data_IF_882632574234
#
_entry.id   IF_882632574234
#
_cell.length_a   1.000
_cell.length_b   1.000
_cell.length_c   1.000
_cell.angle_alpha   90.00
_cell.angle_beta   90.00
_cell.angle_gamma   90.00
#
_symmetry.space_group_name_H-M   'P 1'
#
loop_
_entity.id
_entity.type
_entity.pdbx_description
1 polymer ?
#
# COMPACT_ATOMS: atom_id res chain seq x y z
N UNK A 1 45.69 76.75 21.51
CA UNK A 1 43.97 77.16 21.85
C UNK A 1 43.21 76.53 22.61
N UNK A 2 43.40 76.44 23.27
CA UNK A 2 42.28 75.15 24.74
C UNK A 2 40.89 75.87 24.29
N UNK A 3 39.93 74.82 24.18
CA UNK A 3 38.62 74.82 23.76
C UNK A 3 38.23 75.23 25.25
N UNK A 4 37.20 76.39 25.39
CA UNK A 4 36.22 76.97 26.73
C UNK A 4 35.40 75.32 26.79
N UNK A 5 35.19 75.27 28.06
CA UNK A 5 34.23 74.20 28.38
C UNK A 5 32.49 74.41 28.19
N UNK A 6 32.39 75.85 27.49
CA UNK A 6 31.27 75.88 26.45
C UNK A 6 31.05 75.60 25.17
N UNK A 7 32.12 76.07 24.64
CA UNK A 7 32.31 75.36 23.11
C UNK A 7 32.19 73.57 23.48
N UNK A 8 32.87 72.89 24.31
CA UNK A 8 32.72 71.80 24.27
C UNK A 8 31.23 71.59 24.48
N UNK A 9 30.53 72.17 25.36
CA UNK A 9 29.01 71.61 25.73
C UNK A 9 28.17 72.25 24.55
N UNK A 10 28.50 73.51 23.71
CA UNK A 10 27.90 73.75 22.38
C UNK A 10 28.04 72.07 21.29
N UNK A 11 29.23 71.70 21.37
CA UNK A 11 29.57 70.71 20.32
C UNK A 11 29.01 69.56 20.40
N UNK A 12 28.71 69.10 21.88
CA UNK A 12 28.01 68.00 22.27
C UNK A 12 26.32 67.86 22.08
N UNK A 13 26.22 69.28 22.37
CA UNK A 13 24.50 69.21 22.07
C UNK A 13 24.16 69.12 20.47
N UNK A 14 25.20 70.25 19.59
CA UNK A 14 24.79 70.29 18.24
C UNK A 14 25.23 68.40 17.72
N UNK A 15 25.83 67.92 18.46
CA UNK A 15 26.00 66.66 17.95
C UNK A 15 25.16 65.24 18.26
N UNK A 16 24.55 65.89 19.60
CA UNK A 16 23.54 64.92 19.82
C UNK A 16 22.04 65.27 19.05
N UNK A 17 21.42 66.10 18.62
CA UNK A 17 21.22 66.95 17.66
C UNK A 17 21.06 66.53 16.39
N UNK A 18 22.21 66.23 15.51
CA UNK A 18 22.29 66.41 14.53
C UNK A 18 21.81 64.48 14.35
N UNK A 19 22.25 63.47 15.62
CA UNK A 19 22.22 62.04 15.59
C UNK A 19 21.03 61.91 15.61
N UNK A 20 19.82 62.38 16.42
CA UNK A 20 18.96 61.93 16.51
C UNK A 20 17.61 62.48 15.01
N UNK A 21 17.86 63.71 14.39
CA UNK A 21 17.73 63.81 12.92
C UNK A 21 18.21 62.78 11.94
N UNK A 22 19.11 62.19 12.58
CA UNK A 22 19.92 61.79 11.00
C UNK A 22 18.92 60.40 11.24
N UNK A 23 18.85 59.97 12.52
CA UNK A 23 18.01 58.28 13.24
C UNK A 23 16.50 58.75 12.74
N UNK A 24 16.38 59.43 13.18
CA UNK A 24 14.74 60.22 12.87
C UNK A 24 14.23 59.81 11.09
N UNK A 25 15.39 60.40 10.38
CA UNK A 25 15.47 60.51 9.01
C UNK A 25 15.39 58.70 8.15
N UNK A 26 15.84 58.27 9.05
CA UNK A 26 15.89 56.77 8.47
C UNK A 26 15.29 55.73 9.14
N UNK A 27 14.53 56.56 9.66
CA UNK A 27 13.15 55.45 10.52
C UNK A 27 11.84 55.78 9.68
N UNK A 28 12.00 57.34 9.42
CA UNK A 28 10.25 57.48 8.68
C UNK A 28 10.72 58.14 7.58
N UNK A 29 11.95 58.46 7.06
CA UNK A 29 11.97 58.96 5.71
C UNK A 29 12.61 58.15 4.18
N UNK A 30 13.49 57.18 5.20
CA UNK A 30 14.01 55.84 3.96
C UNK A 30 13.00 55.23 3.91
N UNK A 31 11.88 55.36 2.65
CA UNK A 31 11.53 54.25 1.93
C UNK A 31 12.25 52.81 1.62
N UNK A 32 12.89 51.71 2.44
CA UNK A 32 13.31 51.07 2.44
C UNK A 32 12.38 50.70 0.96
N UNK A 33 12.40 50.65 -0.02
CA UNK A 33 11.65 50.03 -1.33
C UNK A 33 11.71 48.02 -0.78
N UNK A 34 10.88 47.71 0.15
CA UNK A 34 10.72 46.47 0.19
C UNK A 34 10.14 45.71 -1.19
N UNK A 35 10.68 44.60 -1.94
CA UNK A 35 10.74 44.18 -3.11
C UNK A 35 9.03 43.98 -2.57
N UNK A 36 8.02 43.91 -4.05
CA UNK A 36 6.21 43.93 -3.46
C UNK A 36 6.43 42.46 -3.06
N UNK A 37 5.65 42.18 -2.04
CA UNK A 37 5.39 40.94 -1.12
C UNK A 37 5.13 40.00 -2.69
N UNK A 38 5.39 38.55 -2.98
CA UNK A 38 5.26 37.70 -3.86
C UNK A 38 3.51 37.61 -3.74
N UNK A 39 2.70 37.16 -4.60
CA UNK A 39 1.58 37.13 -4.41
C UNK A 39 1.19 35.79 -3.84
N UNK A 40 0.27 35.48 -2.94
CA UNK A 40 -0.16 34.45 -2.22
C UNK A 40 -0.01 33.21 -3.18
N UNK A 41 0.59 32.30 -2.73
CA UNK A 41 0.53 30.48 -3.74
C UNK A 41 -1.31 30.95 -3.67
N UNK A 42 -1.65 30.98 -5.16
CA UNK A 42 -3.30 30.31 -5.13
C UNK A 42 -2.95 29.00 -4.93
N UNK A 43 -3.58 28.19 -3.90
CA UNK A 43 -3.68 26.57 -4.28
C UNK A 43 -4.37 26.62 -5.84
N UNK A 44 -3.42 25.69 -6.58
CA UNK A 44 -4.19 25.04 -8.17
C UNK A 44 -4.47 23.75 -7.59
N UNK A 45 -5.95 23.19 -7.55
CA UNK A 45 -5.94 22.26 -7.65
C UNK A 45 -7.56 22.21 -6.62
N UNK A 46 -8.30 21.24 -6.82
CA UNK A 46 -9.48 20.69 -5.36
C UNK A 46 -8.54 20.68 -4.03
N UNK A 47 -9.60 20.44 -3.27
CA UNK A 47 -9.59 20.46 -1.79
C UNK A 47 -8.77 18.61 -1.69
N UNK A 48 -9.37 18.20 -2.33
CA UNK A 48 -8.99 16.63 -2.60
C UNK A 48 -7.62 16.32 -2.71
N UNK A 49 -7.13 16.74 -3.81
CA UNK A 49 -6.01 17.11 -4.74
C UNK A 49 -4.56 17.93 -3.94
N UNK A 50 -4.74 19.00 -3.15
CA UNK A 50 -4.21 18.79 -1.70
C UNK A 50 -3.88 18.12 -0.52
N UNK A 51 -5.15 17.38 -0.40
CA UNK A 51 -5.17 16.48 1.00
C UNK A 51 -4.04 15.47 0.00
N UNK A 52 -4.43 14.64 -0.76
CA UNK A 52 -3.32 13.74 -1.55
C UNK A 52 -2.30 14.34 -1.52
N UNK A 53 -2.07 15.26 -1.84
CA UNK A 53 -0.29 15.35 -2.04
C UNK A 53 0.20 15.94 -0.85
N UNK A 54 -0.57 16.27 0.42
CA UNK A 54 -0.02 16.11 1.59
C UNK A 54 0.26 15.04 2.05
N UNK A 55 -0.90 13.62 1.89
CA UNK A 55 -0.41 12.35 2.07
C UNK A 55 0.72 11.85 1.81
N UNK A 56 0.81 12.88 0.42
CA UNK A 56 2.33 12.32 -0.31
C UNK A 56 3.72 12.07 0.43
N UNK A 57 3.67 12.90 1.26
CA UNK A 57 5.32 13.73 1.93
C UNK A 57 5.66 12.07 2.75
N UNK A 58 7.02 11.87 2.79
CA UNK A 58 7.93 11.06 4.00
C UNK A 58 7.51 10.91 4.89
N UNK A 59 6.68 12.21 5.65
CA UNK A 59 7.30 12.50 7.41
C UNK A 59 5.48 12.07 7.55
N UNK A 60 4.70 12.26 6.44
CA UNK A 60 3.05 11.40 6.82
C UNK A 60 3.21 9.94 6.53
N UNK A 61 3.95 10.02 5.80
CA UNK A 61 3.58 8.29 5.21
C UNK A 61 4.31 7.84 6.75
N UNK A 62 5.25 8.05 6.95
CA UNK A 62 6.35 7.54 8.30
C UNK A 62 5.03 7.58 9.64
N UNK A 63 4.46 8.60 9.73
CA UNK A 63 3.29 8.57 10.53
C UNK A 63 2.20 7.39 10.43
N UNK A 64 1.91 7.13 8.81
CA UNK A 64 0.93 6.16 8.84
C UNK A 64 1.40 4.97 8.95
N UNK A 65 2.32 4.69 8.87
CA UNK A 65 3.15 3.27 8.93
C UNK A 65 3.19 3.12 10.66
N UNK A 66 3.66 4.18 11.41
CA UNK A 66 3.59 3.97 12.61
C UNK A 66 2.38 3.70 13.46
N UNK A 67 1.04 4.30 12.92
CA UNK A 67 0.16 4.56 13.69
C UNK A 67 -0.54 2.95 13.00
N UNK A 68 -0.31 2.59 11.99
CA UNK A 68 -1.05 1.69 10.98
C UNK A 68 -0.34 0.16 12.04
N UNK A 69 0.99 0.46 12.23
CA UNK A 69 1.85 -1.11 12.70
C UNK A 69 1.01 -1.19 14.17
N UNK A 70 0.89 0.35 15.03
CA UNK A 70 0.01 -0.25 16.58
C UNK A 70 -1.02 -0.51 16.48
N UNK A 71 -1.86 -0.55 15.45
CA UNK A 71 -3.55 -1.12 15.05
C UNK A 71 -3.24 -2.56 14.46
N UNK A 72 -1.90 -2.66 14.24
CA UNK A 72 -1.86 -3.84 13.86
C UNK A 72 -0.70 -5.01 14.68
N UNK A 73 -0.46 -4.44 15.42
CA UNK A 73 0.46 -4.93 16.68
C UNK A 73 1.51 -5.48 16.28
N UNK A 74 2.38 -4.93 15.22
CA UNK A 74 3.45 -4.92 14.69
C UNK A 74 4.43 -4.40 14.77
N UNK A 75 5.90 -4.28 14.64
CA UNK A 75 7.13 -3.63 14.42
C UNK A 75 6.42 -2.57 13.22
N UNK A 76 6.92 -1.00 13.51
CA UNK A 76 6.96 -0.15 12.50
C UNK A 76 7.88 -0.15 11.76
N UNK A 77 7.54 -0.58 10.31
CA UNK A 77 9.17 -0.52 9.60
C UNK A 77 9.33 0.75 8.84
N UNK A 78 10.60 1.05 8.64
CA UNK A 78 11.17 2.51 8.34
C UNK A 78 10.71 2.63 6.51
N UNK A 79 10.92 3.21 6.11
CA UNK A 79 10.56 3.71 4.53
C UNK A 79 11.37 2.71 3.86
N UNK A 80 12.56 2.67 4.10
CA UNK A 80 13.53 2.26 3.43
C UNK A 80 13.55 0.52 3.59
N UNK A 81 12.88 -0.21 4.65
CA UNK A 81 12.13 -1.35 4.63
C UNK A 81 10.85 -1.74 3.85
N UNK A 82 10.01 -0.84 3.71
CA UNK A 82 8.95 -0.81 2.64
C UNK A 82 9.41 -0.21 1.53
N UNK A 83 10.34 -0.05 1.05
CA UNK A 83 10.50 -0.02 -0.49
C UNK A 83 11.74 -1.04 -1.02
N UNK A 84 11.79 -1.92 -0.08
CA UNK A 84 12.56 -3.44 -0.64
C UNK A 84 11.71 -3.71 -1.37
N UNK A 85 12.88 -4.20 -3.03
CA UNK A 85 11.88 -5.72 -3.00
C UNK A 85 11.88 -7.02 -2.58
N UNK A 86 10.08 -6.62 -2.75
CA UNK A 86 9.18 -8.45 -2.25
C UNK A 86 9.72 -9.50 -2.95
N UNK A 87 9.97 -10.93 -2.58
CA UNK A 87 10.48 -12.01 -3.10
C UNK A 87 8.98 -12.43 -3.88
N UNK A 88 9.36 -12.70 -5.21
CA UNK A 88 8.47 -12.88 -5.85
C UNK A 88 8.25 -14.31 -6.34
N UNK A 89 7.34 -15.26 -6.49
CA UNK A 89 7.26 -16.42 -6.97
C UNK A 89 5.92 -17.31 -8.00
N UNK A 90 6.48 -17.79 -9.10
CA UNK A 90 5.28 -17.73 -9.67
C UNK A 90 5.29 -19.20 -11.07
N UNK A 91 4.59 -20.07 -10.60
CA UNK A 91 4.26 -21.19 -11.81
C UNK A 91 3.06 -21.33 -12.35
N UNK A 92 3.33 -20.83 -13.76
CA UNK A 92 2.01 -21.47 -14.57
C UNK A 92 1.37 -23.08 -15.29
N UNK A 93 2.36 -23.56 -14.73
CA UNK A 93 1.95 -25.08 -15.06
C UNK A 93 0.81 -25.10 -14.73
N UNK A 94 0.27 -26.28 -15.57
CA UNK A 94 -0.64 -26.48 -15.27
C UNK A 94 -1.25 -28.17 -14.50
N UNK A 95 -1.60 -28.19 -13.67
CA UNK A 95 -1.68 -29.55 -12.86
C UNK A 95 -2.61 -30.01 -11.94
N UNK A 96 -3.21 -31.01 -12.12
CA UNK A 96 -4.05 -31.46 -11.50
C UNK A 96 -4.55 -32.51 -10.63
N UNK A 97 -4.95 -31.57 -8.99
CA UNK A 97 -5.02 -32.64 -7.65
C UNK A 97 -6.54 -33.32 -7.87
N UNK A 98 -6.04 -34.46 -7.42
CA UNK A 98 -7.28 -35.36 -6.85
C UNK A 98 -7.03 -35.65 -5.43
N UNK A 99 -8.26 -36.24 -4.55
CA UNK A 99 -8.59 -36.12 -3.04
C UNK A 99 -7.80 -37.46 -3.04
N UNK A 100 -6.80 -37.39 -2.32
CA UNK A 100 -5.76 -38.45 -1.64
C UNK A 100 -4.92 -38.70 -1.97
N UNK A 101 -4.31 -38.18 -3.37
CA UNK A 101 -3.36 -37.38 -3.56
C UNK A 101 -2.22 -36.75 -3.17
N UNK A 102 -0.79 -37.04 -2.60
CA UNK A 102 0.20 -36.13 -2.41
C UNK A 102 -0.04 -34.72 -2.37
N UNK A 103 0.25 -33.98 -1.52
CA UNK A 103 0.88 -32.46 -1.62
C UNK A 103 1.58 -32.17 -2.32
N UNK A 104 1.40 -31.44 -3.40
CA UNK A 104 2.35 -30.88 -4.48
C UNK A 104 2.74 -29.33 -3.79
N UNK A 105 4.32 -29.24 -3.87
CA UNK A 105 5.24 -27.72 -3.34
C UNK A 105 5.76 -27.31 -3.99
N UNK A 106 4.81 -25.75 -4.38
CA UNK A 106 5.28 -24.74 -5.58
C UNK A 106 4.98 -23.13 -5.62
N UNK A 107 5.95 -22.41 -5.89
CA UNK A 107 5.76 -21.19 -5.75
C UNK A 107 6.08 -20.92 -3.91
N UNK A 108 7.01 -21.88 -2.93
CA UNK A 108 6.52 -21.53 -1.79
C UNK A 108 5.33 -21.87 -1.25
N UNK A 109 4.33 -22.83 -1.65
CA UNK A 109 3.24 -23.25 -0.92
C UNK A 109 3.20 -24.72 -1.08
N UNK A 110 2.76 -25.84 -0.33
CA UNK A 110 2.32 -27.19 -0.29
C UNK A 110 0.87 -27.08 -0.40
N UNK A 111 0.13 -27.19 -1.51
CA UNK A 111 -1.29 -27.18 -1.79
C UNK A 111 -1.37 -29.19 -1.62
N UNK A 112 -2.65 -29.17 -1.21
CA UNK A 112 -3.49 -30.41 -1.04
C UNK A 112 -4.81 -30.41 -1.22
N UNK A 113 -5.49 -31.28 -2.09
CA UNK A 113 -6.99 -31.16 -2.06
C UNK A 113 -7.41 -32.29 -1.00
N UNK A 114 -8.18 -31.91 -0.31
CA UNK A 114 -8.97 -32.64 0.55
C UNK A 114 -11.08 -32.81 0.54
N UNK A 115 -11.29 -33.91 1.20
CA UNK A 115 -12.81 -34.05 1.21
C UNK A 115 -13.25 -33.34 2.67
N UNK A 116 -13.71 -32.56 2.60
CA UNK A 116 -14.38 -31.90 4.11
C UNK A 116 -15.92 -32.31 4.30
N UNK A 117 -16.33 -33.38 4.73
CA UNK A 117 -17.85 -33.81 4.70
C UNK A 117 -18.35 -33.50 2.98
N UNK A 118 -19.30 -32.84 2.66
CA UNK A 118 -20.15 -32.65 1.35
C UNK A 118 -19.16 -31.20 0.51
N UNK A 119 -17.90 -31.19 0.95
CA UNK A 119 -17.21 -29.69 0.49
C UNK A 119 -15.86 -30.32 0.21
N UNK A 120 -15.69 -29.99 -0.96
CA UNK A 120 -14.17 -29.93 -1.61
C UNK A 120 -13.18 -28.98 -1.69
N UNK A 121 -12.33 -29.09 -1.18
CA UNK A 121 -11.38 -28.19 -0.59
C UNK A 121 -9.84 -28.19 -0.52
N UNK A 122 -9.27 -27.11 -0.95
CA UNK A 122 -7.91 -26.93 -0.99
C UNK A 122 -7.55 -26.22 0.36
N UNK A 123 -6.04 -27.19 1.11
CA UNK A 123 -6.10 -26.54 1.11
C UNK A 123 -4.37 -25.84 1.35
N UNK A 124 -3.91 -24.75 1.70
CA UNK A 124 -3.01 -24.31 1.14
C UNK A 124 -1.68 -23.99 2.44
N UNK A 125 -0.54 -24.23 2.36
CA UNK A 125 0.46 -23.94 3.75
C UNK A 125 1.31 -23.42 3.15
N UNK A 126 1.63 -22.13 3.81
CA UNK A 126 3.13 -21.69 3.29
C UNK A 126 4.16 -22.34 4.29
N UNK A 127 5.03 -22.52 3.00
CA UNK A 127 6.23 -23.17 3.60
C UNK A 127 7.54 -22.30 3.71
N UNK A 128 7.25 -20.91 3.83
CA UNK A 128 8.77 -19.71 3.73
C UNK A 128 8.41 -19.63 5.09
N UNK A 129 9.86 -18.87 5.42
CA UNK A 129 9.74 -18.39 6.60
C UNK A 129 9.32 -16.71 6.90
N UNK A 130 8.73 -16.46 5.97
CA UNK A 130 7.72 -14.80 5.92
C UNK A 130 6.16 -15.19 5.39
N UNK A 131 5.45 -14.26 5.94
CA UNK A 131 4.18 -14.08 5.45
C UNK A 131 3.95 -14.18 4.24
N UNK A 132 3.15 -14.61 3.26
CA UNK A 132 3.03 -14.80 1.87
C UNK A 132 1.55 -14.07 1.62
N UNK A 133 1.26 -13.07 0.49
CA UNK A 133 0.36 -12.83 0.11
C UNK A 133 0.23 -13.97 -1.50
N UNK A 134 -0.60 -14.68 -1.17
CA UNK A 134 -0.76 -15.89 -3.05
C UNK A 134 -2.13 -15.48 -3.67
N UNK A 135 -1.87 -16.06 -5.09
CA UNK A 135 -3.03 -16.54 -5.57
C UNK A 135 -3.06 -17.74 -6.08
N UNK A 136 -3.71 -18.89 -6.11
CA UNK A 136 -3.91 -20.09 -6.50
C UNK A 136 -5.22 -19.88 -7.63
N UNK A 137 -5.00 -19.54 -8.65
CA UNK A 137 -5.85 -19.80 -9.49
C UNK A 137 -6.39 -21.79 -9.80
N UNK A 138 -7.63 -21.62 -9.84
CA UNK A 138 -7.93 -23.35 -9.57
C UNK A 138 -9.70 -23.20 -10.25
N UNK A 139 -9.57 -24.47 -10.84
CA UNK A 139 -11.24 -25.13 -11.59
C UNK A 139 -11.21 -26.52 -11.34
N UNK A 140 -12.31 -26.42 -10.29
CA UNK A 140 -12.65 -27.59 -10.50
C UNK A 140 -13.32 -28.80 -11.63
N UNK A 141 -12.92 -29.56 -11.66
CA UNK A 141 -13.04 -30.66 -12.69
C UNK A 141 -14.08 -31.90 -12.63
N UNK A 142 -14.79 -32.34 -13.49
CA UNK A 142 -15.13 -32.02 -14.77
C UNK A 142 -15.98 -31.27 -15.15
N UNK A 143 -16.72 -30.18 -13.91
CA UNK A 143 -17.64 -29.22 -14.32
C UNK A 143 -17.43 -28.30 -12.52
N UNK A 144 -18.19 -27.19 -12.88
CA UNK A 144 -17.93 -26.29 -12.02
C UNK A 144 -19.29 -25.78 -11.27
N UNK A 145 -20.16 -26.17 -11.67
CA UNK A 145 -21.50 -25.93 -11.38
C UNK A 145 -22.17 -26.33 -9.42
N UNK A 146 -22.34 -25.61 -9.28
CA UNK A 146 -23.04 -25.53 -7.90
C UNK A 146 -21.82 -25.43 -7.18
N UNK A 147 -20.68 -24.94 -7.41
CA UNK A 147 -19.13 -24.18 -6.66
C UNK A 147 -19.80 -22.92 -5.73
N UNK A 148 -20.42 -22.05 -6.69
CA UNK A 148 -20.68 -20.89 -5.75
C UNK A 148 -22.19 -21.42 -4.68
N UNK A 149 -22.73 -22.41 -4.75
CA UNK A 149 -23.76 -22.95 -3.67
C UNK A 149 -22.92 -23.66 -2.79
N UNK A 150 -21.93 -23.96 -2.33
CA UNK A 150 -21.03 -24.28 -1.88
C UNK A 150 -20.85 -23.33 -0.73
N UNK A 151 -21.44 -23.86 0.82
CA UNK A 151 -20.79 -23.03 1.68
C UNK A 151 -19.49 -22.61 2.18
N UNK A 152 -19.40 -21.67 2.39
CA UNK A 152 -17.72 -20.59 2.57
C UNK A 152 -17.63 -21.08 3.42
N UNK A 153 -15.73 -21.41 4.00
CA UNK A 153 -15.26 -21.41 4.89
C UNK A 153 -14.81 -20.13 4.93
N UNK A 154 -14.43 -19.65 6.58
CA UNK A 154 -13.92 -18.05 6.52
C UNK A 154 -12.54 -18.31 6.59
N UNK A 155 -11.36 -17.91 6.22
CA UNK A 155 -10.05 -17.68 5.51
C UNK A 155 -9.68 -16.22 5.17
N UNK A 156 -8.23 -16.42 5.28
CA UNK A 156 -7.85 -14.66 5.29
C UNK A 156 -7.59 -15.51 3.34
N UNK A 157 -8.27 -14.72 2.28
CA UNK A 157 -7.81 -14.95 0.58
C UNK A 157 -6.82 -14.34 0.02
N UNK A 158 -6.20 -13.37 1.24
CA UNK A 158 -5.34 -12.71 0.20
C UNK A 158 -3.98 -13.09 0.97
N UNK A 159 -3.61 -13.37 2.43
CA UNK A 159 -2.26 -13.70 2.50
C UNK A 159 -2.37 -15.34 3.64
N UNK A 160 -1.03 -15.77 3.56
CA UNK A 160 -1.32 -16.91 4.92
C UNK A 160 -0.06 -16.24 6.02
N UNK A 161 -0.24 -16.44 6.57
CA UNK A 161 1.09 -16.45 8.20
C UNK A 161 2.25 -17.31 7.37
N UNK A 162 3.45 -17.04 7.66
CA UNK A 162 4.69 -17.78 7.91
C UNK A 162 3.90 -19.26 8.83
N UNK A 163 4.37 -20.17 8.17
CA UNK A 163 4.14 -21.89 8.37
C UNK A 163 2.43 -22.09 8.71
N UNK A 164 1.61 -21.09 8.29
CA UNK A 164 0.32 -21.01 8.25
C UNK A 164 0.02 -22.38 7.37
N UNK A 165 -1.50 -22.75 7.25
CA UNK A 165 -2.40 -23.26 6.15
C UNK A 165 -4.03 -22.26 6.90
N UNK A 166 -4.23 -22.01 4.77
CA UNK A 166 -5.74 -21.59 4.71
C UNK A 166 -6.13 -22.78 4.02
N UNK A 167 -7.95 -23.04 4.76
CA UNK A 167 -8.56 -24.03 4.21
C UNK A 167 -9.33 -23.33 2.77
N UNK A 168 -9.29 -23.41 1.87
CA UNK A 168 -9.94 -22.89 0.82
C UNK A 168 -11.25 -23.72 0.48
N UNK A 169 -12.82 -23.68 0.18
CA UNK A 169 -14.22 -24.45 -0.36
C UNK A 169 -14.35 -24.04 -1.68
N UNK A 170 -13.31 -24.95 -2.39
CA UNK A 170 -13.15 -24.79 -3.72
C UNK A 170 -14.88 -24.92 -4.86
N UNK A 171 -15.41 -25.87 -3.86
CA UNK A 171 -17.18 -26.45 -4.95
C UNK A 171 -17.54 -27.50 -3.84
N UNK A 172 -19.14 -27.95 -3.82
CA UNK A 172 -19.61 -28.89 -3.66
C UNK A 172 -19.07 -30.24 -3.91
N UNK A 173 -18.61 -31.48 -2.90
CA UNK A 173 -17.82 -32.49 -2.87
C UNK A 173 -18.69 -33.69 -4.16
N UNK A 174 -18.04 -33.82 -4.88
CA UNK A 174 -18.88 -35.02 -6.14
C UNK A 174 -17.68 -36.53 -6.46
N UNK A 175 -18.49 -37.54 -6.67
CA UNK A 175 -17.23 -38.43 -6.62
C UNK A 175 -16.54 -38.05 -8.32
N UNK A 176 -15.40 -38.39 -8.46
CA UNK A 176 -14.51 -38.22 -9.03
C UNK A 176 -14.19 -36.71 -9.75
N UNK A 177 -14.30 -35.52 -8.45
CA UNK A 177 -13.82 -34.43 -8.61
C UNK A 177 -12.29 -34.52 -8.82
N UNK A 178 -11.80 -33.82 -8.54
CA UNK A 178 -10.24 -32.67 -9.50
C UNK A 178 -9.94 -31.66 -9.71
N UNK A 179 -9.16 -30.90 -9.08
CA UNK A 179 -9.04 -29.44 -8.86
C UNK A 179 -7.54 -29.44 -9.97
N UNK A 180 -8.06 -28.51 -11.17
CA UNK A 180 -7.22 -28.17 -12.18
C UNK A 180 -6.92 -27.02 -11.36
N UNK A 181 -5.52 -26.86 -11.05
CA UNK A 181 -4.61 -25.52 -10.99
C UNK A 181 -3.69 -24.98 -12.30
N UNK A 182 -3.96 -23.61 -12.38
CA UNK A 182 -3.27 -23.45 -13.70
C UNK A 182 -2.31 -22.05 -13.35
N UNK A 183 -2.72 -21.36 -12.17
CA UNK A 183 -1.13 -20.56 -11.84
C UNK A 183 -1.28 -20.42 -10.26
N UNK A 184 0.09 -20.53 -9.72
CA UNK A 184 0.14 -20.61 -8.27
C UNK A 184 1.17 -19.28 -8.36
N UNK A 185 0.67 -17.77 -7.64
CA UNK A 185 1.90 -16.71 -7.90
C UNK A 185 1.46 -16.58 -5.62
N UNK A 186 3.02 -16.44 -5.73
CA UNK A 186 3.45 -15.38 -3.97
C UNK A 186 4.19 -14.56 -4.09
N UNK A 187 4.01 -13.71 -3.20
CA UNK A 187 4.88 -12.56 -2.39
C UNK A 187 5.17 -13.00 -1.23
N UNK A 188 6.47 -12.56 -0.83
CA UNK A 188 6.50 -12.75 0.51
C UNK A 188 6.71 -11.09 1.18
N UNK A 189 5.79 -11.02 2.16
CA UNK A 189 5.54 -9.91 2.86
C UNK A 189 6.00 -9.67 4.33
N UNK A 190 6.27 -8.03 4.63
CA UNK A 190 6.42 -8.06 6.24
C UNK A 190 5.22 -8.24 6.72
N UNK A 191 5.14 -8.24 8.28
CA UNK A 191 4.05 -8.17 9.00
C UNK A 191 2.98 -6.99 8.41
N UNK A 192 3.31 -5.80 8.77
CA UNK A 192 2.38 -4.87 8.48
C UNK A 192 2.05 -4.78 6.80
N UNK A 193 2.71 -5.12 5.96
CA UNK A 193 2.18 -5.49 4.33
C UNK A 193 1.25 -6.28 4.47
N UNK A 194 1.56 -7.66 4.93
CA UNK A 194 0.28 -8.81 5.39
C UNK A 194 -0.85 -8.19 6.03
N UNK A 195 -0.66 -7.66 6.81
CA UNK A 195 -2.02 -6.24 7.54
C UNK A 195 -3.03 -5.93 6.42
N UNK A 196 -1.95 -4.92 5.60
CA UNK A 196 -2.48 -4.17 4.71
C UNK A 196 -3.46 -4.74 3.68
N UNK A 197 -2.71 -5.77 3.15
CA UNK A 197 -3.06 -6.83 2.05
C UNK A 197 -4.31 -7.63 2.57
N UNK A 198 -4.68 -8.09 3.93
CA UNK A 198 -5.46 -8.49 4.61
C UNK A 198 -7.07 -7.53 4.70
N UNK A 199 -7.11 -6.55 4.65
CA UNK A 199 -8.14 -5.31 4.78
C UNK A 199 -8.34 -5.30 3.06
N UNK A 200 -8.14 -5.99 2.39
CA UNK A 200 -8.70 -5.68 0.79
C UNK A 200 -8.89 -6.23 0.52
N UNK A 201 -10.58 -6.36 -0.28
CA UNK A 201 -11.05 -6.87 -1.07
C UNK A 201 -10.61 -7.49 -1.88
N UNK A 202 -10.60 -9.06 -1.78
CA UNK A 202 -10.13 -10.26 -2.94
C UNK A 202 -10.15 -9.55 -4.90
N UNK A 203 -11.30 -9.00 -5.10
CA UNK A 203 -11.86 -8.84 -5.83
C UNK A 203 -10.78 -7.69 -6.30
N UNK A 204 -10.48 -6.95 -5.67
CA UNK A 204 -9.58 -5.98 -5.91
C UNK A 204 -8.52 -6.40 -7.12
N UNK A 205 -7.54 -7.57 -6.70
CA UNK A 205 -6.69 -7.88 -7.26
C UNK A 205 -7.02 -9.20 -8.16
N UNK A 206 -8.14 -9.06 -8.60
CA UNK A 206 -8.68 -10.17 -9.73
C UNK A 206 -8.70 -11.86 -9.10
N UNK A 207 -9.34 -11.92 -7.80
CA UNK A 207 -9.47 -13.11 -6.93
C UNK A 207 -11.23 -13.47 -7.35
N UNK A 208 -11.33 -14.51 -7.99
CA UNK A 208 -12.60 -14.74 -8.33
C UNK A 208 -13.84 -14.30 -6.98
N UNK A 209 -15.07 -14.28 -7.46
CA UNK A 209 -15.79 -14.37 -6.44
C UNK A 209 -16.11 -15.42 -5.77
N UNK A 210 -16.43 -16.84 -6.42
CA UNK A 210 -15.98 -18.26 -5.64
C UNK A 210 -15.21 -18.04 -4.72
N UNK A 211 -13.73 -17.57 -4.66
CA UNK A 211 -12.86 -17.54 -3.41
C UNK A 211 -12.75 -16.75 -3.08
N UNK A 212 -13.47 -15.41 -3.18
CA UNK A 212 -13.32 -14.41 -2.58
C UNK A 212 -14.58 -14.32 -0.98
N UNK A 213 -15.18 -15.01 -1.68
CA UNK A 213 -16.26 -15.06 -0.20
C UNK A 213 -16.41 -15.68 1.45
N UNK A 214 -14.85 -16.68 0.88
CA UNK A 214 -14.69 -17.26 2.57
C UNK A 214 -14.25 -15.71 2.92
N UNK A 215 -13.27 -14.52 1.92
CA UNK A 215 -12.44 -13.69 3.20
C UNK A 215 -12.77 -13.35 4.12
N UNK A 216 -12.37 -12.82 5.53
CA UNK A 216 -12.27 -12.45 6.39
C UNK A 216 -11.20 -11.61 6.69
N UNK A 217 -11.31 -10.59 6.84
CA UNK A 217 -10.35 -9.30 7.19
C UNK A 217 -10.20 -8.96 8.32
N UNK A 218 -9.34 -8.55 9.34
CA UNK A 218 -9.18 -8.67 10.75
C UNK A 218 -10.15 -8.04 11.18
N UNK A 219 -10.67 -7.95 12.51
CA UNK A 219 -11.77 -7.17 13.21
C UNK A 219 -11.63 -5.80 13.09
N UNK A 220 -10.46 -5.55 13.35
CA UNK A 220 -10.14 -4.27 13.90
C UNK A 220 -10.01 -3.03 12.59
N UNK A 221 -9.73 -3.92 11.56
CA UNK A 221 -9.50 -2.97 10.75
C UNK A 221 -10.83 -2.49 9.30
N UNK A 222 -10.03 -0.65 9.62
CA UNK A 222 -11.31 -0.35 8.01
C UNK A 222 -10.97 -1.22 6.89
N UNK A 223 -12.20 -1.34 6.41
CA UNK A 223 -12.23 -2.02 4.95
C UNK A 223 -12.31 -0.89 4.38
N UNK A 224 -11.35 -1.46 3.08
CA UNK A 224 -10.94 -1.05 1.81
C UNK A 224 -12.31 -0.58 1.09
N UNK A 225 -12.53 0.40 0.20
CA UNK A 225 -13.86 0.85 -0.34
C UNK A 225 -13.51 0.16 -1.40
N UNK A 226 -14.28 -0.87 -2.51
CA UNK A 226 -14.18 -2.04 -3.39
C UNK A 226 -14.20 -1.18 -4.66
N UNK A 227 -13.92 0.03 -4.24
CA UNK A 227 -14.26 0.42 -6.19
C UNK A 227 -12.88 0.95 -7.24
N UNK A 228 -12.97 -0.93 -7.44
CA UNK A 228 -11.48 -0.17 -8.60
C UNK A 228 -12.06 0.04 -9.52
N UNK A 229 -11.06 1.28 -10.13
CA UNK A 229 -11.39 1.99 -11.41
C UNK A 229 -11.47 1.27 -12.82
N UNK A 230 -12.42 1.31 -13.51
CA UNK A 230 -12.75 0.54 -14.77
C UNK A 230 -11.34 0.33 -15.48
N UNK A 231 -10.01 1.01 -15.34
CA UNK A 231 -8.62 0.74 -16.10
C UNK A 231 -8.38 -0.13 -14.98
N UNK A 232 -8.38 -0.21 -14.27
CA UNK A 232 -7.79 -0.91 -13.19
C UNK A 232 -8.38 -2.36 -13.75
N UNK A 233 -9.96 -2.68 -13.59
CA UNK A 233 -9.88 -3.90 -14.12
C UNK A 233 -10.23 -4.28 -15.52
N UNK A 234 -9.87 -3.22 -16.73
CA UNK A 234 -9.55 -3.62 -17.84
C UNK A 234 -8.25 -3.88 -18.18
N UNK A 235 -7.08 -3.39 -17.33
CA UNK A 235 -5.63 -3.76 -17.26
C UNK A 235 -5.47 -4.92 -16.98
N UNK A 236 -6.01 -5.74 -15.98
CA UNK A 236 -6.38 -7.14 -15.21
C UNK A 236 -6.65 -7.61 -16.42
N UNK A 237 -8.15 -7.38 -17.26
CA UNK A 237 -8.44 -8.45 -18.03
C UNK A 237 -7.69 -8.55 -19.08
N UNK A 238 -6.96 -6.94 -19.85
CA UNK A 238 -6.06 -7.30 -20.71
C UNK A 238 -4.44 -8.03 -20.72
N UNK A 239 -3.65 -8.24 -18.94
CA UNK A 239 -2.51 -8.45 -18.57
C UNK A 239 -1.80 -7.44 -18.73
N UNK A 240 -2.57 -6.06 -19.04
CA UNK A 240 -1.36 -5.14 -18.45
C UNK A 240 -1.09 -4.52 -17.47
N UNK A 241 -1.91 -4.71 -16.43
CA UNK A 241 -1.64 -4.78 -15.44
C UNK A 241 -1.68 -6.42 -14.29
N UNK A 242 -0.78 -6.73 -13.51
CA UNK A 242 -0.19 -7.85 -13.02
C UNK A 242 -1.00 -8.11 -11.90
N UNK A 243 -1.44 -9.18 -11.19
CA UNK A 243 -1.39 -9.74 -9.59
C UNK A 243 -0.57 -8.92 -9.31
N UNK A 244 0.55 -9.29 -9.05
CA UNK A 244 1.69 -8.87 -8.55
C UNK A 244 1.88 -7.16 -8.42
N UNK A 245 1.67 -6.68 -9.44
CA UNK A 245 1.48 -4.78 -9.42
C UNK A 245 0.48 -4.43 -8.51
N UNK A 246 -0.71 -4.84 -8.64
CA UNK A 246 -1.62 -4.59 -7.03
C UNK A 246 -1.43 -4.99 -5.87
N UNK A 247 -0.41 -6.13 -6.06
CA UNK A 247 -0.08 -6.89 -4.04
C UNK A 247 1.40 -6.17 -4.16
N UNK A 248 1.99 -5.81 -4.90
CA UNK A 248 2.92 -5.06 -4.33
C UNK A 248 2.76 -3.61 -4.23
N UNK A 249 1.77 -3.15 -5.15
CA UNK A 249 1.33 -1.83 -4.28
C UNK A 249 0.96 -1.57 -3.04
N UNK A 250 -0.12 -2.23 -2.91
CA UNK A 250 -1.20 -2.52 -1.96
C UNK A 250 -0.34 -3.08 -0.64
N UNK A 251 0.31 -3.81 -0.98
CA UNK A 251 1.24 -4.18 0.62
C UNK A 251 2.17 -3.33 0.84
N UNK A 252 2.86 -1.85 0.15
CA UNK A 252 2.83 -0.49 0.24
C UNK A 252 2.30 0.37 0.84
N UNK A 253 0.93 0.56 0.24
CA UNK A 253 0.23 1.42 0.61
C UNK A 253 -1.25 1.14 1.30
N UNK A 254 -1.84 1.78 2.28
CA UNK A 254 -3.00 1.47 2.68
C UNK A 254 -4.17 2.06 1.69
N UNK A 255 -5.10 0.93 1.30
CA UNK A 255 -6.11 1.17 0.27
C UNK A 255 -7.20 2.32 0.44
N UNK A 256 -7.14 3.05 1.90
CA UNK A 256 -7.80 4.04 2.38
C UNK A 256 -7.38 5.44 2.12
N UNK A 257 -6.00 5.50 1.81
CA UNK A 257 -5.47 6.85 1.14
C UNK A 257 -5.09 6.88 -0.10
N UNK A 258 -4.76 5.57 -0.91
CA UNK A 258 -3.37 5.66 -1.71
C UNK A 258 -4.48 4.53 -2.64
N UNK A 259 -4.63 5.22 -3.89
CA UNK A 259 -5.57 4.92 -5.58
C UNK A 259 -4.50 4.03 -6.34
N UNK A 260 -4.51 3.26 -7.38
CA UNK A 260 -3.26 2.42 -7.70
C UNK A 260 -3.69 3.36 -8.87
N UNK A 261 -2.45 3.70 -8.91
CA UNK A 261 -1.80 4.33 -10.32
C UNK A 261 -2.08 2.73 -11.45
N UNK A 262 -2.36 3.27 -12.34
CA UNK A 262 -2.78 2.65 -13.76
C UNK A 262 -0.99 2.25 -14.29
N UNK A 263 0.19 3.11 -14.41
CA UNK A 263 1.37 2.94 -14.68
C UNK A 263 2.36 1.92 -13.64
N UNK A 264 1.92 2.14 -12.73
CA UNK A 264 2.56 1.46 -11.62
C UNK A 264 2.64 -0.29 -11.34
N UNK A 265 4.19 -0.14 -11.72
CA UNK A 265 4.77 -1.91 -11.97
C UNK A 265 5.50 -2.01 -10.80
N UNK A 266 5.11 -3.63 -9.82
CA UNK A 266 5.75 -3.71 -9.09
C UNK A 266 6.92 -3.47 -9.02
N UNK A 267 7.70 -3.36 -7.92
CA UNK A 267 9.55 -3.26 -7.58
C UNK A 267 10.24 -4.36 -8.12
N UNK A 268 11.60 -4.35 -8.92
CA UNK A 268 12.57 -5.09 -9.44
C UNK A 268 13.07 -4.64 -8.87
N UNK A 269 13.96 -3.98 -7.93
CA UNK A 269 15.49 -3.73 -7.49
C UNK A 269 14.34 -2.91 -5.86
N UNK A 270 15.88 -3.19 -4.93
CA UNK A 270 15.45 -2.57 -3.51
C UNK A 270 15.44 -0.75 -3.67
N UNK A 271 14.79 -0.01 -3.27
CA UNK A 271 14.64 1.68 -3.18
C UNK A 271 14.55 2.07 -5.36
N UNK A 272 13.80 1.33 -5.66
CA UNK A 272 13.56 1.90 -7.29
C UNK A 272 13.14 2.81 -7.66
N UNK A 273 11.84 3.23 -6.66
CA UNK A 273 11.53 4.53 -6.20
C UNK A 273 10.85 4.83 -5.37
N UNK A 274 10.84 6.19 -4.83
CA UNK A 274 10.24 6.82 -3.85
C UNK A 274 9.15 6.00 -3.08
N UNK A 275 8.87 5.99 -1.57
CA UNK A 275 7.68 5.63 -1.32
C UNK A 275 7.38 6.86 0.09
N UNK A 276 5.80 7.37 -0.33
CA UNK A 276 4.98 6.65 -0.72
C UNK A 276 4.79 7.30 -2.38
N UNK A 277 4.68 5.73 -3.44
CA UNK A 277 4.27 6.05 -4.77
C UNK A 277 3.01 6.81 -5.56
N UNK A 278 2.93 8.16 -5.60
CA UNK A 278 2.37 8.96 -5.56
C UNK A 278 2.16 9.34 -7.38
N UNK A 279 3.16 8.80 -7.97
CA UNK A 279 2.89 9.37 -9.82
C UNK A 279 1.77 9.23 -10.20
N UNK A 280 0.57 8.69 -9.94
CA UNK A 280 -0.29 8.98 -10.52
C UNK A 280 -0.69 10.45 -10.67
N UNK A 281 -0.47 11.15 -8.98
CA UNK A 281 -0.96 12.54 -9.39
C UNK A 281 -1.24 13.39 -10.03
N UNK A 282 -0.71 13.79 -10.80
CA UNK A 282 0.13 15.06 -12.28
C UNK A 282 -0.49 14.67 -13.35
#
# INVERSE_FOLDING_TARGET
>A
MAISDGQFRLGVVGAAIMLVLVMTFMRFCGSVTIPPKPAPPRPTGSQSQLLTKGAATPAVYQEFLQRDAVAAGVRTPSIAEMSRKLVYRGDDARRVLEVGEPAIEVAGVKLRVARDGNTFVLDITNVTTSDLAYSVLSSPTPNNSGCMSAQPVLFNAMVIEKGGTVRRVECIWRTGMALAITSVQTLEVSPLSAYYLSTLPPRTVGVEDRLARGHQAPETSEKCSSVVSQAVRSGLEQGQIGWRDLVDFYARHRCQTYRFPASYRSFKADAERPIPDTAAGM
#
